data_IF_870180843655
#
_entry.id   IF_870180843655
#
_cell.length_a   1.000
_cell.length_b   1.000
_cell.length_c   1.000
_cell.angle_alpha   90.00
_cell.angle_beta   90.00
_cell.angle_gamma   90.00
#
_symmetry.space_group_name_H-M   'P 1'
#
loop_
_entity.id
_entity.type
_entity.pdbx_description
1 polymer ?
#
# COMPACT_ATOMS: atom_id res chain seq x y z
N UNK A 1 13.35 -62.26 -25.66
CA UNK A 1 12.64 -62.68 -25.44
C UNK A 1 11.42 -62.33 -24.75
N UNK A 2 9.96 -62.21 -25.13
CA UNK A 2 9.00 -63.27 -25.63
C UNK A 2 8.63 -63.75 -23.93
N UNK A 3 7.22 -63.66 -24.26
CA UNK A 3 5.94 -63.08 -24.26
C UNK A 3 4.90 -62.51 -23.11
N UNK A 4 4.08 -61.75 -23.48
CA UNK A 4 2.83 -62.21 -23.97
C UNK A 4 1.60 -62.87 -22.93
N UNK A 5 0.42 -62.49 -22.16
CA UNK A 5 -0.35 -61.73 -22.60
C UNK A 5 -1.67 -61.24 -21.22
N UNK A 6 -2.90 -60.62 -21.54
CA UNK A 6 -3.69 -59.96 -22.21
C UNK A 6 -4.87 -59.86 -22.02
N UNK A 7 -6.14 -59.30 -22.38
CA UNK A 7 -7.42 -59.29 -22.20
C UNK A 7 -8.08 -58.97 -20.74
N UNK A 8 -9.26 -58.50 -20.99
CA UNK A 8 -10.54 -57.47 -21.82
C UNK A 8 -10.83 -56.04 -21.34
N UNK A 9 -11.54 -55.67 -22.05
CA UNK A 9 -12.06 -54.05 -22.18
C UNK A 9 -13.72 -54.54 -21.73
N UNK A 10 -14.67 -53.99 -21.38
CA UNK A 10 -16.15 -53.76 -21.81
C UNK A 10 -16.60 -52.34 -21.97
N UNK A 11 -17.32 -52.14 -22.92
CA UNK A 11 -18.39 -50.50 -22.34
C UNK A 11 -19.59 -50.30 -23.34
N UNK A 12 -20.22 -50.19 -22.96
CA UNK A 12 -21.76 -49.94 -23.40
C UNK A 12 -22.79 -49.78 -22.58
N UNK A 13 -23.84 -49.20 -22.67
CA UNK A 13 -24.68 -48.36 -23.66
C UNK A 13 -26.11 -47.72 -23.04
N UNK A 14 -26.46 -46.51 -23.74
CA UNK A 14 -27.58 -46.09 -23.19
C UNK A 14 -28.59 -46.88 -23.69
N UNK A 15 -29.95 -46.63 -23.05
CA UNK A 15 -31.63 -46.37 -23.48
C UNK A 15 -32.40 -45.63 -22.60
N UNK A 16 -32.93 -44.75 -23.00
CA UNK A 16 -34.57 -44.20 -22.63
C UNK A 16 -34.87 -44.74 -23.69
N UNK A 17 -36.54 -44.47 -24.28
CA UNK A 17 -37.71 -43.44 -23.58
C UNK A 17 -39.09 -43.73 -23.06
N UNK A 18 -39.86 -42.77 -23.18
CA UNK A 18 -41.52 -42.80 -23.06
C UNK A 18 -41.97 -42.93 -22.13
N UNK A 19 -43.25 -42.86 -21.57
CA UNK A 19 -44.86 -41.54 -22.10
C UNK A 19 -45.82 -42.27 -21.11
N UNK A 20 -46.93 -41.01 -21.48
CA UNK A 20 -47.20 -39.64 -21.26
C UNK A 20 -48.85 -40.02 -20.42
N UNK A 21 -49.10 -38.74 -20.26
CA UNK A 21 -50.97 -38.73 -19.91
C UNK A 21 -51.15 -36.84 -19.74
N UNK A 22 -51.07 -35.79 -20.35
CA UNK A 22 -52.62 -35.37 -20.50
C UNK A 22 -52.78 -33.71 -19.46
N UNK A 23 -53.39 -32.92 -20.41
CA UNK A 23 -53.79 -31.57 -19.90
C UNK A 23 -55.46 -31.93 -19.66
N UNK A 24 -56.13 -30.58 -19.17
CA UNK A 24 -57.05 -29.66 -19.31
C UNK A 24 -56.91 -28.15 -19.52
N UNK A 25 -57.59 -26.83 -19.88
CA UNK A 25 -57.60 -25.87 -19.65
C UNK A 25 -58.87 -25.13 -19.10
N UNK A 26 -58.83 -24.34 -18.94
CA UNK A 26 -59.77 -22.94 -19.03
C UNK A 26 -59.55 -21.75 -19.01
N UNK A 27 -59.93 -20.59 -19.98
CA UNK A 27 -60.05 -18.73 -19.90
C UNK A 27 -59.36 -18.52 -18.81
N UNK A 28 -59.20 -17.09 -19.32
CA UNK A 28 -58.78 -15.67 -18.56
C UNK A 28 -59.64 -14.55 -18.72
N UNK A 29 -59.34 -13.70 -18.54
CA UNK A 29 -60.08 -12.39 -18.73
C UNK A 29 -59.34 -11.01 -18.88
N UNK A 30 -59.32 -10.15 -19.18
CA UNK A 30 -58.86 -9.16 -20.08
C UNK A 30 -59.53 -7.87 -19.73
N UNK A 31 -58.47 -6.97 -18.66
CA UNK A 31 -58.41 -5.65 -18.41
C UNK A 31 -57.33 -4.92 -18.07
N UNK A 32 -57.24 -3.64 -18.77
CA UNK A 32 -56.62 -2.49 -18.63
C UNK A 32 -56.16 -1.94 -17.60
N UNK A 33 -55.36 -1.43 -17.19
CA UNK A 33 -54.35 -0.09 -17.76
C UNK A 33 -54.75 1.26 -16.94
N UNK A 34 -54.03 2.29 -17.12
CA UNK A 34 -53.58 3.41 -16.62
C UNK A 34 -54.41 3.63 -14.92
N UNK A 35 -52.95 4.47 -14.69
CA UNK A 35 -53.17 5.29 -13.69
C UNK A 35 -51.72 6.39 -13.58
N UNK A 36 -52.23 7.34 -13.51
CA UNK A 36 -50.82 8.75 -13.48
C UNK A 36 -50.88 9.13 -12.13
N UNK A 37 -49.21 9.62 -11.74
CA UNK A 37 -48.73 9.88 -10.76
C UNK A 37 -49.14 11.14 -9.60
N UNK A 38 -48.62 10.53 -8.11
CA UNK A 38 -48.65 11.78 -7.40
C UNK A 38 -47.35 11.66 -6.46
N UNK A 39 -47.05 13.20 -5.68
CA UNK A 39 -45.93 14.18 -5.70
C UNK A 39 -45.16 13.47 -4.47
N UNK A 40 -44.60 13.78 -4.53
CA UNK A 40 -43.05 13.73 -3.15
C UNK A 40 -43.25 14.69 -1.95
N UNK A 41 -42.71 14.50 -1.04
CA UNK A 41 -42.30 15.73 -0.23
C UNK A 41 -41.14 14.18 0.36
N UNK A 42 -39.57 14.65 1.01
CA UNK A 42 -38.98 15.53 0.93
C UNK A 42 -38.03 15.10 1.58
N UNK A 43 -36.61 15.59 1.65
CA UNK A 43 -34.92 14.84 1.61
C UNK A 43 -35.17 14.76 3.64
N UNK A 44 -34.22 13.62 2.91
CA UNK A 44 -32.76 13.50 4.45
C UNK A 44 -31.82 13.00 3.67
N UNK A 45 -30.71 13.36 3.59
CA UNK A 45 -29.44 13.25 3.46
C UNK A 45 -29.08 11.63 3.86
N UNK A 46 -28.68 10.54 3.13
CA UNK A 46 -27.93 9.69 3.35
C UNK A 46 -26.78 9.19 2.21
N UNK A 47 -25.82 10.06 2.08
CA UNK A 47 -25.51 9.93 0.99
C UNK A 47 -23.74 9.28 1.57
N UNK A 48 -23.73 8.13 1.89
CA UNK A 48 -22.96 7.41 2.44
C UNK A 48 -22.99 5.75 2.13
N UNK A 49 -23.00 5.57 0.45
CA UNK A 49 -23.13 3.84 0.52
C UNK A 49 -22.03 3.90 0.13
N UNK A 50 -21.08 2.51 0.58
CA UNK A 50 -19.64 1.90 0.74
C UNK A 50 -19.57 1.36 -0.21
N UNK A 51 -18.63 1.24 -1.20
CA UNK A 51 -17.61 0.74 -2.61
C UNK A 51 -18.12 -0.84 -2.52
N UNK A 52 -18.37 -1.81 -3.70
CA UNK A 52 -18.09 -3.02 -3.67
C UNK A 52 -17.72 -3.77 -2.49
N UNK A 53 -18.48 -3.88 -1.94
CA UNK A 53 -18.04 -5.38 -0.35
C UNK A 53 -18.31 -6.54 -1.36
N UNK A 54 -16.44 -7.39 -1.82
CA UNK A 54 -17.38 -8.81 -2.03
C UNK A 54 -17.28 -9.17 -0.69
N UNK A 55 -18.33 -10.20 -0.54
CA UNK A 55 -18.79 -10.76 0.81
C UNK A 55 -18.01 -11.50 1.16
N UNK A 56 -17.58 -11.42 2.13
CA UNK A 56 -16.78 -12.34 3.04
C UNK A 56 -17.39 -12.94 3.75
N UNK A 57 -17.85 -14.35 3.03
CA UNK A 57 -18.71 -15.23 4.38
C UNK A 57 -17.78 -15.63 5.66
N UNK A 58 -16.88 -14.41 6.10
CA UNK A 58 -15.93 -14.82 7.15
C UNK A 58 -17.22 -13.94 8.30
N UNK A 59 -17.31 -15.00 9.13
CA UNK A 59 -17.91 -15.04 10.85
C UNK A 59 -16.66 -14.60 11.72
N UNK A 60 -16.35 -13.86 11.85
CA UNK A 60 -15.59 -13.38 13.26
C UNK A 60 -15.66 -13.99 14.13
N UNK A 61 -16.59 -13.86 14.36
CA UNK A 61 -17.17 -14.19 16.61
C UNK A 61 -16.72 -16.42 16.01
N UNK A 62 -17.21 -17.05 14.76
CA UNK A 62 -17.00 -18.44 14.66
C UNK A 62 -15.31 -18.84 14.75
N UNK A 63 -14.84 -17.86 13.93
CA UNK A 63 -13.29 -17.69 13.82
C UNK A 63 -13.06 -17.95 15.38
N UNK A 64 -12.51 -16.71 16.26
CA UNK A 64 -12.38 -16.67 17.59
C UNK A 64 -12.72 -17.94 17.94
N UNK A 65 -14.21 -18.25 18.47
CA UNK A 65 -15.03 -19.21 18.84
C UNK A 65 -14.23 -20.54 18.64
N UNK A 66 -13.17 -21.02 17.27
CA UNK A 66 -12.90 -22.00 17.21
C UNK A 66 -11.10 -21.98 17.51
N UNK A 67 -10.67 -21.21 17.91
CA UNK A 67 -8.99 -20.80 18.77
C UNK A 67 -9.22 -21.32 20.10
N UNK A 68 -8.23 -22.22 20.20
CA UNK A 68 -7.22 -22.48 21.17
C UNK A 68 -7.50 -21.43 22.50
N UNK A 69 -7.53 -21.18 23.47
CA UNK A 69 -7.12 -20.70 24.96
C UNK A 69 -6.39 -19.76 24.76
N UNK A 70 -5.18 -20.37 24.52
CA UNK A 70 -3.84 -19.77 23.93
C UNK A 70 -3.43 -18.70 23.33
N UNK A 71 -4.22 -19.32 22.22
CA UNK A 71 -4.76 -18.54 20.73
C UNK A 71 -5.23 -17.20 21.01
N UNK A 72 -6.23 -17.45 21.82
CA UNK A 72 -6.72 -16.20 21.69
C UNK A 72 -6.41 -15.26 22.94
N UNK A 73 -5.78 -15.75 23.95
CA UNK A 73 -4.68 -14.86 24.34
C UNK A 73 -3.19 -13.95 23.70
N UNK A 74 -2.81 -14.60 22.64
CA UNK A 74 -1.84 -14.57 21.71
C UNK A 74 -2.32 -13.84 21.08
N UNK A 75 -3.43 -14.10 19.84
CA UNK A 75 -3.78 -13.12 19.08
C UNK A 75 -5.00 -11.88 19.34
N UNK A 76 -5.20 -12.23 20.57
CA UNK A 76 -5.89 -10.70 20.99
C UNK A 76 -6.14 -9.78 20.47
N UNK A 77 -4.71 -8.65 20.01
CA UNK A 77 -4.05 -7.47 19.01
C UNK A 77 -4.87 -7.74 17.92
N UNK A 78 -4.77 -9.06 17.61
CA UNK A 78 -5.22 -9.72 15.40
C UNK A 78 -6.71 -8.99 15.35
N UNK A 79 -7.38 -10.14 16.55
CA UNK A 79 -8.69 -9.89 16.51
C UNK A 79 -9.51 -8.26 17.07
N UNK A 80 -8.64 -7.74 18.14
CA UNK A 80 -9.15 -6.21 17.88
C UNK A 80 -9.11 -5.45 17.39
N UNK A 81 -7.79 -5.58 16.39
CA UNK A 81 -7.47 -4.36 15.33
C UNK A 81 -7.02 -4.31 13.98
N UNK A 82 -7.08 -5.36 13.60
CA UNK A 82 -7.28 -5.84 12.11
C UNK A 82 -8.29 -5.69 11.58
N UNK A 83 -8.47 -5.01 10.31
CA UNK A 83 -9.32 -4.96 9.30
C UNK A 83 -9.87 -6.35 9.22
N UNK A 84 -11.80 -6.91 8.53
CA UNK A 84 -11.85 -7.71 9.12
C UNK A 84 -11.66 -8.35 7.28
N UNK A 85 -11.54 -7.13 6.04
CA UNK A 85 -11.15 -7.42 4.96
C UNK A 85 -9.32 -8.35 4.76
N UNK A 86 -8.39 -8.01 5.87
CA UNK A 86 -7.70 -8.50 6.02
C UNK A 86 -7.34 -9.65 6.90
N UNK A 87 -8.30 -9.78 8.37
CA UNK A 87 -8.16 -10.82 8.83
C UNK A 87 -9.02 -11.93 8.14
N UNK A 88 -9.61 -12.13 7.72
CA UNK A 88 -10.44 -13.05 7.11
C UNK A 88 -9.48 -13.71 5.85
N UNK A 89 -8.53 -12.92 5.22
CA UNK A 89 -7.84 -14.04 4.61
C UNK A 89 -6.09 -14.40 5.04
N UNK A 90 -5.81 -13.52 6.26
CA UNK A 90 -5.20 -13.78 7.11
C UNK A 90 -5.14 -15.11 8.10
N UNK A 91 -6.25 -15.05 8.65
CA UNK A 91 -6.69 -15.80 9.75
C UNK A 91 -6.15 -17.50 9.72
N UNK A 92 -5.91 -17.56 8.99
CA UNK A 92 -4.75 -19.06 8.92
C UNK A 92 -3.30 -18.92 8.82
N UNK A 93 -3.30 -18.20 8.08
CA UNK A 93 -1.39 -17.58 8.34
C UNK A 93 -0.77 -17.06 10.32
N UNK A 94 -1.97 -15.81 10.59
CA UNK A 94 -1.64 -16.07 11.95
C UNK A 94 -1.95 -16.88 13.19
N UNK A 95 -2.37 -18.07 12.43
CA UNK A 95 -2.40 -19.66 13.19
C UNK A 95 -1.40 -20.48 13.54
N UNK A 96 -0.37 -20.12 12.45
CA UNK A 96 0.80 -20.86 11.99
C UNK A 96 1.43 -21.02 13.09
N UNK A 97 2.22 -22.02 13.47
CA UNK A 97 3.30 -21.89 14.62
C UNK A 97 4.39 -21.41 14.72
N UNK A 98 4.59 -20.40 13.38
CA UNK A 98 5.61 -19.58 13.26
C UNK A 98 5.35 -18.38 13.55
N UNK A 99 4.06 -17.80 13.63
CA UNK A 99 3.44 -16.29 13.53
C UNK A 99 3.27 -16.90 15.52
N UNK A 100 2.79 -17.96 15.54
CA UNK A 100 2.46 -17.84 17.51
C UNK A 100 3.84 -17.67 17.89
N UNK A 101 4.75 -18.25 17.21
CA UNK A 101 5.82 -17.50 18.37
C UNK A 101 6.86 -16.34 18.17
N UNK A 102 6.47 -15.45 17.08
CA UNK A 102 6.63 -14.17 17.33
C UNK A 102 5.68 -13.77 17.95
N UNK A 103 4.25 -13.83 18.05
CA UNK A 103 3.56 -13.57 19.54
C UNK A 103 4.03 -13.58 21.41
N UNK A 104 4.65 -14.77 21.18
CA UNK A 104 5.38 -15.47 22.33
C UNK A 104 6.75 -14.31 22.44
N UNK A 105 7.29 -13.95 21.59
CA UNK A 105 8.52 -13.45 21.54
C UNK A 105 8.20 -11.89 22.26
N UNK A 106 6.76 -11.36 21.08
CA UNK A 106 6.39 -10.14 21.47
C UNK A 106 5.67 -9.84 23.09
N UNK A 107 5.13 -11.17 23.51
CA UNK A 107 5.04 -11.46 25.06
C UNK A 107 5.80 -11.02 26.49
N UNK A 108 6.67 -11.78 25.79
CA UNK A 108 8.10 -11.63 26.54
C UNK A 108 9.01 -10.40 26.65
N UNK A 109 8.87 -9.62 25.28
CA UNK A 109 9.38 -8.31 25.45
C UNK A 109 8.10 -7.32 26.45
N UNK A 110 6.69 -7.51 26.39
CA UNK A 110 5.84 -6.70 27.33
C UNK A 110 6.10 -7.21 28.65
N UNK A 111 6.13 -8.71 28.91
CA UNK A 111 6.21 -9.50 30.42
C UNK A 111 7.50 -8.32 30.63
N UNK A 112 8.73 -8.58 30.03
CA UNK A 112 10.15 -7.69 30.43
C UNK A 112 10.18 -5.83 30.90
N UNK A 113 9.07 -5.15 30.36
CA UNK A 113 8.19 -3.64 30.37
C UNK A 113 9.72 -3.20 29.45
N UNK A 114 9.70 -4.01 28.77
CA UNK A 114 10.37 -3.30 27.27
C UNK A 114 9.37 -2.00 26.60
N UNK A 115 9.63 -0.94 26.24
CA UNK A 115 9.32 -0.19 25.48
C UNK A 115 9.10 -0.09 24.25
N UNK A 116 7.87 -0.62 23.64
CA UNK A 116 7.85 -1.27 22.47
C UNK A 116 6.65 -0.07 21.63
N UNK A 117 7.33 0.60 20.31
CA UNK A 117 6.77 1.36 19.15
C UNK A 117 6.47 -0.03 17.99
N UNK A 118 5.64 0.92 17.38
CA UNK A 118 4.21 1.73 17.60
C UNK A 118 3.47 1.07 18.95
N UNK A 119 2.39 1.94 19.23
CA UNK A 119 1.63 1.42 20.37
C UNK A 119 0.53 0.18 20.30
N UNK A 120 0.55 -0.23 20.75
CA UNK A 120 0.14 -1.82 20.53
C UNK A 120 -1.35 -1.77 19.68
N UNK A 121 -2.05 -1.10 19.94
CA UNK A 121 -3.40 -0.27 19.21
C UNK A 121 -3.32 -0.21 17.46
N UNK A 122 -1.80 0.63 17.46
CA UNK A 122 -1.85 0.72 16.19
C UNK A 122 -0.59 -0.04 15.23
N UNK A 123 -0.23 -1.30 15.77
CA UNK A 123 0.22 -2.67 14.92
C UNK A 123 -0.23 -2.85 13.65
N UNK A 124 -1.63 -2.37 14.15
CA UNK A 124 -2.18 -2.97 12.15
C UNK A 124 -3.26 -1.45 12.09
N UNK A 125 -2.69 -0.55 12.11
CA UNK A 125 -3.37 0.60 11.70
C UNK A 125 -3.31 0.53 9.85
N UNK A 126 -2.03 0.04 9.34
CA UNK A 126 -2.14 -0.22 8.19
C UNK A 126 -3.11 -1.10 7.34
N UNK A 127 -3.72 -1.67 8.08
CA UNK A 127 -5.29 -2.43 7.52
C UNK A 127 -5.88 -1.56 7.71
N UNK A 128 -6.49 -1.01 8.93
CA UNK A 128 -7.58 -0.08 9.09
C UNK A 128 -7.75 0.92 7.90
N UNK A 129 -6.25 2.05 7.69
CA UNK A 129 -6.81 2.76 6.99
C UNK A 129 -6.25 2.38 5.16
N UNK A 130 -6.02 0.95 5.39
CA UNK A 130 -5.96 0.28 3.39
C UNK A 130 -6.39 -0.95 3.60
N UNK A 131 -7.97 -1.06 3.68
CA UNK A 131 -8.42 -2.20 3.64
C UNK A 131 -8.50 -3.11 2.15
N UNK A 132 -8.23 -4.53 2.32
CA UNK A 132 -7.55 -5.16 1.10
C UNK A 132 -8.04 -5.13 0.00
N UNK A 133 -9.63 -4.77 -0.25
CA UNK A 133 -9.72 -4.19 -1.74
C UNK A 133 -9.32 -2.55 -1.79
N UNK A 134 -9.37 -2.04 -1.38
CA UNK A 134 -8.79 -0.81 -1.77
C UNK A 134 -7.39 -0.41 -2.11
N UNK A 135 -6.44 -1.54 -1.54
CA UNK A 135 -4.95 -1.44 -2.09
C UNK A 135 -4.95 -0.91 -3.42
N UNK A 136 -4.36 0.23 -3.77
CA UNK A 136 -4.21 0.41 -5.50
C UNK A 136 -2.29 0.40 -5.47
N UNK A 137 -1.73 1.22 -4.48
CA UNK A 137 -0.37 1.16 -4.47
C UNK A 137 0.28 0.11 -2.94
N UNK A 138 1.75 -0.18 -2.89
CA UNK A 138 2.45 -0.78 -1.62
C UNK A 138 3.47 -0.17 -1.78
N UNK A 139 3.86 0.69 -0.50
CA UNK A 139 5.08 0.88 -0.18
C UNK A 139 5.62 0.21 1.06
N UNK A 140 6.91 0.01 0.71
CA UNK A 140 7.42 -1.57 1.66
C UNK A 140 8.80 -0.43 2.21
N UNK A 141 8.40 -0.36 3.70
CA UNK A 141 9.55 0.00 4.49
C UNK A 141 10.12 -1.16 5.26
N UNK A 142 11.48 -0.81 6.01
CA UNK A 142 12.05 -1.55 6.87
C UNK A 142 11.49 -1.92 8.06
N UNK A 143 11.63 -1.10 9.03
CA UNK A 143 10.89 -0.80 10.86
C UNK A 143 10.45 0.35 11.28
N UNK A 144 9.55 0.70 12.16
CA UNK A 144 9.06 1.63 12.88
C UNK A 144 9.88 2.65 13.20
N UNK A 145 9.43 3.55 13.22
CA UNK A 145 10.55 4.68 13.94
C UNK A 145 10.40 4.50 15.57
N UNK A 146 11.57 4.59 16.11
CA UNK A 146 11.93 3.89 17.20
C UNK A 146 11.82 4.88 18.40
N UNK A 147 12.03 5.93 18.34
CA UNK A 147 11.53 7.05 19.06
C UNK A 147 10.12 7.65 19.57
N UNK A 148 10.31 8.45 21.05
CA UNK A 148 8.90 8.51 21.44
C UNK A 148 8.07 9.69 20.24
N UNK A 149 6.87 9.24 19.74
CA UNK A 149 5.65 9.51 19.39
C UNK A 149 6.02 9.83 17.81
N UNK A 150 6.85 8.92 17.66
CA UNK A 150 7.45 8.69 15.92
C UNK A 150 6.19 7.74 15.36
N UNK A 151 6.45 6.21 15.28
CA UNK A 151 5.59 5.31 14.82
C UNK A 151 4.48 5.35 15.39
N UNK A 152 3.26 4.80 14.07
CA UNK A 152 2.07 4.70 14.31
C UNK A 152 0.85 3.66 13.67
N UNK A 153 2.20 2.43 12.93
CA UNK A 153 1.66 1.23 12.36
C UNK A 153 1.54 1.69 10.89
N UNK A 154 2.49 2.82 10.39
CA UNK A 154 2.30 3.32 8.99
C UNK A 154 3.79 3.37 8.68
N UNK A 155 4.54 2.63 7.57
CA UNK A 155 6.11 2.90 7.13
C UNK A 155 5.88 4.43 6.59
N UNK A 156 7.39 4.71 6.68
CA UNK A 156 7.55 6.18 6.62
C UNK A 156 6.98 7.51 7.41
N UNK A 157 5.40 7.13 8.19
CA UNK A 157 4.83 8.39 8.64
C UNK A 157 5.22 8.41 10.22
N UNK A 158 4.84 9.81 10.55
CA UNK A 158 4.91 10.21 11.70
C UNK A 158 3.84 10.91 12.56
N UNK A 159 3.33 11.00 13.82
CA UNK A 159 2.31 11.48 13.77
C UNK A 159 3.14 13.15 14.53
N UNK A 160 2.06 14.07 14.30
CA UNK A 160 2.41 15.43 14.50
C UNK A 160 2.65 15.09 16.37
N UNK A 161 3.45 16.13 17.09
CA UNK A 161 4.11 17.46 16.32
C UNK A 161 5.28 16.82 15.42
N UNK A 162 5.60 16.18 15.55
CA UNK A 162 7.09 15.16 14.94
C UNK A 162 7.04 15.89 13.55
N UNK A 163 8.40 16.50 13.12
CA UNK A 163 8.93 17.14 11.85
C UNK A 163 9.18 15.72 11.16
N UNK A 164 8.69 15.76 9.80
CA UNK A 164 9.18 15.05 8.68
C UNK A 164 10.78 14.16 8.94
N UNK A 165 10.96 13.09 8.92
CA UNK A 165 12.57 12.18 9.19
C UNK A 165 12.54 12.53 7.72
N UNK A 166 14.94 12.77 7.50
CA UNK A 166 15.79 12.91 6.37
C UNK A 166 14.95 11.99 4.85
N UNK A 167 14.43 10.86 5.18
CA UNK A 167 14.12 9.58 4.06
C UNK A 167 12.87 10.62 3.78
N UNK A 168 11.64 10.57 4.97
CA UNK A 168 10.13 11.36 4.59
C UNK A 168 10.18 13.02 3.60
N UNK A 169 11.33 13.46 4.14
CA UNK A 169 12.11 15.05 3.02
C UNK A 169 12.39 14.71 1.96
N UNK A 170 13.17 13.60 1.83
CA UNK A 170 13.56 12.96 0.47
C UNK A 170 12.79 12.46 -0.98
N UNK A 171 11.49 12.17 -0.22
CA UNK A 171 10.29 11.23 -0.59
C UNK A 171 9.79 12.84 -0.95
N UNK A 172 9.38 13.66 -0.37
CA UNK A 172 8.58 14.65 -0.06
C UNK A 172 9.38 15.62 -1.37
N UNK A 173 11.23 16.20 -2.02
CA UNK A 173 11.50 16.56 -3.02
C UNK A 173 11.26 15.43 -4.42
N UNK A 174 10.85 14.17 -4.11
CA UNK A 174 10.40 13.37 -5.90
C UNK A 174 9.39 14.01 -5.56
N UNK A 175 8.30 14.04 -4.92
CA UNK A 175 6.66 14.05 -5.13
C UNK A 175 6.97 15.46 -5.85
N UNK A 176 8.04 16.54 -5.95
CA UNK A 176 7.65 17.90 -6.00
C UNK A 176 8.58 17.95 -7.54
N UNK A 177 9.57 16.98 -7.74
CA UNK A 177 10.25 16.84 -8.95
C UNK A 177 8.80 16.25 -10.10
N UNK A 178 8.44 15.46 -9.70
CA UNK A 178 6.92 14.86 -10.38
C UNK A 178 5.86 15.49 -10.80
N UNK A 179 5.27 16.60 -9.69
CA UNK A 179 4.43 16.94 -9.84
C UNK A 179 5.30 18.87 -9.19
N UNK A 180 5.72 19.60 -9.87
CA UNK A 180 5.74 21.14 -9.61
C UNK A 180 4.61 21.70 -8.57
N UNK A 181 3.59 21.42 -8.91
CA UNK A 181 2.55 21.57 -8.07
C UNK A 181 2.27 21.30 -6.33
N UNK A 182 2.95 20.36 -6.17
CA UNK A 182 2.87 19.67 -4.91
C UNK A 182 3.54 20.76 -3.62
N UNK A 183 2.48 21.07 -2.74
CA UNK A 183 3.08 21.54 -1.59
C UNK A 183 3.44 20.34 -0.70
N UNK A 184 4.50 20.42 0.14
CA UNK A 184 5.00 20.01 1.75
C UNK A 184 4.00 20.28 2.74
N UNK A 185 3.75 19.35 3.57
CA UNK A 185 2.83 19.84 4.80
C UNK A 185 3.64 21.12 5.98
N UNK A 186 2.38 21.79 6.21
CA UNK A 186 2.97 22.43 7.00
C UNK A 186 3.21 21.97 7.71
N UNK A 187 3.92 23.06 9.33
CA UNK A 187 4.95 22.53 10.25
C UNK A 187 5.99 21.62 10.09
N UNK A 188 6.34 21.57 8.75
CA UNK A 188 7.37 20.27 8.29
C UNK A 188 6.57 19.07 8.50
N UNK A 189 5.48 18.66 8.56
CA UNK A 189 4.93 17.31 9.13
C UNK A 189 5.14 16.43 8.35
N UNK A 190 5.10 14.89 8.79
CA UNK A 190 5.09 14.04 8.40
C UNK A 190 3.95 12.73 8.39
N UNK A 191 2.75 13.20 8.34
CA UNK A 191 1.79 12.64 8.59
C UNK A 191 0.77 12.11 7.15
N UNK A 192 0.87 10.64 6.39
CA UNK A 192 0.50 10.11 5.69
C UNK A 192 -0.49 9.29 5.34
N UNK A 193 -1.27 9.25 6.98
CA UNK A 193 -2.74 9.01 6.53
C UNK A 193 -3.72 9.33 5.34
N UNK A 194 -3.46 10.44 5.11
CA UNK A 194 -4.29 10.89 3.47
C UNK A 194 -3.88 9.93 2.53
N UNK A 195 -2.56 9.18 2.53
CA UNK A 195 -1.93 8.47 1.32
C UNK A 195 -2.67 7.13 1.52
N UNK A 196 -2.79 6.91 2.96
CA UNK A 196 -3.14 5.19 3.46
C UNK A 196 -4.69 5.06 3.35
N UNK A 197 -6.00 6.23 3.39
CA UNK A 197 -7.12 6.32 2.72
C UNK A 197 -7.14 6.20 1.47
N UNK A 198 -6.33 6.98 0.75
CA UNK A 198 -6.29 7.04 -0.50
C UNK A 198 -6.05 5.66 -1.36
N UNK A 199 -5.94 4.43 -0.68
CA UNK A 199 -5.15 3.27 -1.33
C UNK A 199 -3.60 2.83 -1.49
N UNK A 200 -3.13 3.52 -0.55
CA UNK A 200 -1.28 3.57 -0.83
C UNK A 200 -1.18 2.62 1.44
N UNK A 201 -1.07 1.24 0.64
CA UNK A 201 -0.20 0.81 2.16
C UNK A 201 1.00 1.00 2.43
N UNK A 202 0.95 1.63 3.58
CA UNK A 202 2.50 1.95 4.00
C UNK A 202 2.91 1.01 4.86
N UNK A 203 3.27 -0.20 4.08
CA UNK A 203 3.58 -1.57 4.93
C UNK A 203 5.30 -1.74 5.39
N UNK A 204 5.66 -1.59 6.78
CA UNK A 204 7.07 -1.89 7.09
C UNK A 204 7.24 -3.68 6.86
N UNK A 205 8.71 -3.91 7.15
CA UNK A 205 9.03 -5.23 6.82
C UNK A 205 8.63 -5.62 8.24
N UNK A 206 9.12 -5.39 9.44
CA UNK A 206 9.10 -5.54 10.98
C UNK A 206 7.65 -4.17 11.22
N UNK A 207 6.90 -4.96 12.03
CA UNK A 207 5.55 -4.59 12.21
C UNK A 207 6.15 -3.25 14.20
N UNK A 208 7.18 -4.08 14.42
CA UNK A 208 7.31 -3.04 16.14
C UNK A 208 9.00 -3.14 16.30
N UNK A 209 9.25 -2.47 17.06
CA UNK A 209 10.75 -1.92 17.75
C UNK A 209 10.98 -1.63 18.79
N UNK A 210 11.80 -1.63 19.52
CA UNK A 210 11.95 -1.47 21.11
C UNK A 210 12.53 0.29 21.13
N UNK A 211 11.95 1.12 21.57
CA UNK A 211 12.46 2.83 22.44
C UNK A 211 13.98 2.67 22.00
N UNK A 212 14.53 3.37 21.33
CA UNK A 212 15.72 3.77 20.72
C UNK A 212 16.60 2.54 20.54
N UNK A 213 16.44 1.43 19.65
CA UNK A 213 16.57 0.65 19.31
C UNK A 213 16.75 -0.03 18.28
N UNK A 214 16.80 0.78 17.01
CA UNK A 214 16.18 0.25 15.00
C UNK A 214 16.90 -1.48 15.48
N UNK A 215 16.16 -1.90 14.33
CA UNK A 215 16.03 -3.34 14.08
C UNK A 215 15.85 -4.75 15.43
N UNK A 216 15.36 -3.95 16.74
CA UNK A 216 15.26 -4.84 17.69
C UNK A 216 14.62 -6.13 17.61
N UNK A 217 13.38 -6.11 16.82
CA UNK A 217 12.91 -7.40 16.25
C UNK A 217 13.12 -7.73 15.19
N UNK A 218 14.09 -7.63 14.38
CA UNK A 218 14.43 -7.60 13.21
C UNK A 218 15.11 -9.75 13.55
N UNK A 219 14.02 -10.34 11.92
CA UNK A 219 14.16 -11.63 12.36
C UNK A 219 13.28 -12.46 13.17
N UNK A 220 12.37 -11.93 13.78
CA UNK A 220 11.85 -12.23 15.18
C UNK A 220 10.31 -13.19 14.64
N UNK A 221 10.20 -13.12 13.23
CA UNK A 221 8.76 -13.31 12.49
C UNK A 221 8.05 -12.43 12.02
N UNK A 222 8.28 -11.08 11.72
CA UNK A 222 7.42 -10.38 11.28
C UNK A 222 7.57 -10.21 9.86
N UNK A 223 8.83 -10.16 9.30
CA UNK A 223 8.98 -10.33 8.24
C UNK A 223 8.52 -11.40 7.23
N UNK A 224 8.22 -12.81 7.82
CA UNK A 224 7.77 -13.31 7.18
C UNK A 224 6.35 -13.17 7.34
N UNK A 225 5.62 -12.46 8.08
CA UNK A 225 4.09 -12.22 8.23
C UNK A 225 4.02 -11.43 7.32
N UNK A 226 4.54 -10.16 7.02
CA UNK A 226 4.40 -8.79 6.15
C UNK A 226 4.70 -9.25 4.47
N UNK A 227 5.34 -11.01 4.66
CA UNK A 227 5.94 -11.09 3.00
C UNK A 227 4.42 -12.28 2.52
N UNK A 228 3.57 -12.35 3.66
CA UNK A 228 2.75 -13.18 3.45
C UNK A 228 1.37 -12.48 2.58
N UNK A 229 1.52 -11.04 3.50
CA UNK A 229 0.76 -9.88 3.61
C UNK A 229 0.68 -9.24 1.64
N UNK A 230 2.09 -8.77 1.39
CA UNK A 230 2.81 -8.85 0.12
C UNK A 230 2.24 -9.43 -1.16
N UNK A 231 2.17 -11.29 -0.70
CA UNK A 231 1.85 -12.45 -1.58
C UNK A 231 0.82 -12.31 -1.79
N UNK A 232 -0.21 -12.45 -0.59
CA UNK A 232 -1.81 -12.34 -0.86
C UNK A 232 -1.89 -10.93 -1.58
N UNK A 233 -1.35 -9.92 -1.62
CA UNK A 233 -2.12 -8.68 -2.60
C UNK A 233 -1.59 -8.76 -3.66
N UNK A 234 -0.23 -9.74 -4.14
CA UNK A 234 -0.37 -9.41 -5.70
C UNK A 234 -1.06 -11.41 -5.97
N UNK A 235 -1.49 -12.04 -5.44
CA UNK A 235 -2.62 -13.31 -5.68
C UNK A 235 -4.13 -12.94 -5.98
N UNK A 236 -4.73 -11.76 -4.83
CA UNK A 236 -5.87 -11.67 -4.68
C UNK A 236 -6.35 -10.11 -5.44
N UNK A 237 -5.58 -9.11 -5.59
CA UNK A 237 -5.62 -8.34 -6.68
C UNK A 237 -5.49 -8.46 -8.24
N UNK A 238 -5.96 -9.21 -8.81
CA UNK A 238 -6.36 -9.95 -10.17
C UNK A 238 -6.32 -8.54 -11.30
N UNK A 239 -6.59 -7.61 -11.01
CA UNK A 239 -6.34 -5.87 -11.68
C UNK A 239 -4.75 -5.81 -11.26
N UNK A 240 -4.30 -5.91 -10.95
CA UNK A 240 -3.05 -5.68 -10.30
C UNK A 240 -2.65 -5.24 -9.74
N UNK A 241 -1.72 -4.41 -9.18
CA UNK A 241 -1.16 -2.74 -8.19
C UNK A 241 0.18 -2.45 -8.59
N UNK A 242 0.32 -1.43 -7.63
CA UNK A 242 2.10 -0.84 -7.92
C UNK A 242 2.55 -1.07 -6.98
N UNK A 243 3.81 -1.41 -7.14
CA UNK A 243 4.85 -1.83 -5.56
C UNK A 243 5.96 -0.67 -5.53
N UNK A 244 6.27 0.03 -4.75
CA UNK A 244 6.76 0.70 -4.82
C UNK A 244 7.82 0.31 -3.26
N UNK A 245 9.21 -0.30 -3.98
CA UNK A 245 10.47 -0.49 -3.43
C UNK A 245 11.26 -0.03 -3.24
N UNK A 246 11.76 0.93 -2.65
CA UNK A 246 12.95 1.44 -2.49
C UNK A 246 14.05 1.03 -1.29
N UNK A 247 15.14 0.76 -2.18
CA UNK A 247 16.77 0.19 -0.94
C UNK A 247 16.64 -1.61 -2.00
N UNK A 248 17.67 -2.10 -1.08
CA UNK A 248 17.56 -3.52 -1.75
C UNK A 248 17.15 -4.30 -1.06
N UNK A 249 16.68 -4.41 0.40
CA UNK A 249 16.03 -4.87 1.30
C UNK A 249 14.32 -4.90 0.74
N UNK A 250 13.66 -3.61 0.56
CA UNK A 250 12.73 -3.42 -0.13
C UNK A 250 12.57 -4.46 -1.35
N UNK A 251 13.49 -4.38 -2.27
CA UNK A 251 13.61 -4.88 -3.67
C UNK A 251 13.50 -6.83 -3.11
N UNK A 252 14.20 -7.12 -2.31
CA UNK A 252 14.44 -8.94 -2.58
C UNK A 252 13.04 -9.01 -1.99
N UNK A 253 12.10 -8.45 -1.44
CA UNK A 253 10.86 -8.81 -0.92
C UNK A 253 9.33 -9.15 -1.74
N UNK A 254 9.63 -7.68 -2.94
CA UNK A 254 9.02 -7.79 -4.39
C UNK A 254 9.88 -8.46 -5.23
N UNK A 255 10.23 -9.47 -5.74
CA UNK A 255 11.36 -9.92 -6.81
C UNK A 255 10.23 -11.33 -7.36
N UNK A 256 9.60 -11.87 -6.32
CA UNK A 256 8.89 -13.02 -6.78
C UNK A 256 7.29 -12.44 -7.60
N UNK A 257 7.29 -11.14 -7.50
CA UNK A 257 5.95 -10.42 -8.25
C UNK A 257 5.67 -10.82 -9.73
N UNK A 258 4.48 -10.95 -10.17
CA UNK A 258 4.01 -11.01 -11.10
C UNK A 258 4.46 -10.03 -12.10
N UNK A 259 5.35 -9.30 -12.68
CA UNK A 259 5.35 -7.95 -13.46
C UNK A 259 4.66 -7.86 -14.93
N UNK A 260 4.05 -9.46 -15.00
CA UNK A 260 3.05 -9.11 -16.12
C UNK A 260 1.40 -8.56 -15.52
N UNK A 261 1.10 -8.79 -14.13
CA UNK A 261 0.09 -8.36 -13.41
C UNK A 261 0.12 -6.90 -12.71
N UNK A 262 1.51 -6.92 -12.40
CA UNK A 262 1.80 -5.79 -11.29
C UNK A 262 2.45 -5.13 -11.44
N UNK A 263 2.77 -3.49 -11.13
CA UNK A 263 3.70 -2.92 -11.40
C UNK A 263 4.66 -2.45 -10.87
N UNK A 264 5.95 -2.93 -10.98
CA UNK A 264 6.99 -2.36 -9.87
C UNK A 264 8.37 -2.00 -10.12
N UNK A 265 8.31 -0.88 -9.03
CA UNK A 265 9.09 0.32 -9.59
C UNK A 265 10.22 0.33 -7.88
N UNK A 266 11.28 0.12 -8.91
CA UNK A 266 12.45 -0.12 -7.75
C UNK A 266 13.65 1.02 -8.26
N UNK A 267 14.34 1.20 -6.85
CA UNK A 267 14.90 2.42 -6.74
C UNK A 267 16.11 2.44 -5.85
N UNK A 268 17.04 2.95 -5.35
CA UNK A 268 17.88 3.28 -4.13
C UNK A 268 16.88 3.59 -2.78
N UNK A 269 17.39 3.67 -1.82
CA UNK A 269 16.49 3.99 -0.53
C UNK A 269 16.09 5.62 -0.75
N UNK A 270 15.35 6.16 -0.05
CA UNK A 270 15.49 7.67 -0.44
C UNK A 270 16.22 8.38 1.47
N UNK A 271 16.54 7.57 2.09
CA UNK A 271 18.10 8.16 3.07
C UNK A 271 18.74 8.55 2.32
N UNK A 272 19.47 10.07 3.10
CA UNK A 272 20.39 11.13 2.25
C UNK A 272 21.51 10.32 1.98
N UNK A 273 22.06 9.08 2.78
CA UNK A 273 23.16 8.79 2.42
C UNK A 273 23.38 7.79 0.98
N UNK A 274 21.62 7.34 0.82
CA UNK A 274 21.88 6.76 -0.87
C UNK A 274 20.84 7.70 -1.93
N UNK A 275 20.11 8.61 -1.87
CA UNK A 275 18.89 9.27 -2.35
C UNK A 275 19.70 9.78 -3.62
N UNK A 276 21.05 10.46 -3.03
CA UNK A 276 21.29 10.88 -4.24
C UNK A 276 21.98 10.25 -5.64
N UNK A 277 22.12 9.02 -5.26
CA UNK A 277 22.78 8.09 -5.93
C UNK A 277 21.25 6.85 -7.12
N UNK A 278 20.08 7.65 -7.15
CA UNK A 278 19.13 7.43 -7.68
C UNK A 278 17.78 7.37 -7.11
N UNK A 279 17.57 7.96 -6.13
CA UNK A 279 16.02 8.06 -5.77
C UNK A 279 15.51 9.15 -6.25
N UNK A 280 16.39 9.91 -6.41
CA UNK A 280 15.62 12.00 -7.21
C UNK A 280 15.99 11.38 -8.61
N UNK A 281 15.14 11.88 -9.30
CA UNK A 281 14.25 11.73 -10.75
C UNK A 281 14.14 10.13 -11.16
N UNK A 282 13.61 9.42 -10.37
CA UNK A 282 13.19 8.56 -10.52
C UNK A 282 11.67 8.35 -11.45
N UNK A 283 10.83 9.32 -10.77
CA UNK A 283 9.38 9.58 -11.44
C UNK A 283 8.71 8.32 -11.02
N UNK A 284 8.97 7.95 -9.80
CA UNK A 284 7.87 6.81 -9.34
C UNK A 284 6.62 6.90 -9.16
N UNK A 285 6.22 8.27 -8.90
CA UNK A 285 5.45 9.00 -8.11
C UNK A 285 3.90 9.25 -9.86
N UNK A 286 4.73 9.91 -10.75
CA UNK A 286 4.35 9.78 -11.97
C UNK A 286 3.50 8.30 -12.63
N UNK A 287 4.91 8.03 -12.75
CA UNK A 287 4.84 6.08 -13.61
C UNK A 287 3.83 5.23 -12.43
N UNK A 288 3.52 5.65 -11.39
CA UNK A 288 2.11 4.82 -10.72
C UNK A 288 1.04 5.61 -11.10
N UNK A 289 0.68 6.38 -10.91
CA UNK A 289 0.03 7.34 -11.31
C UNK A 289 -0.98 7.37 -13.01
N UNK A 290 0.38 7.15 -14.05
CA UNK A 290 0.14 6.81 -15.15
C UNK A 290 -0.69 5.54 -15.17
N UNK A 291 0.05 4.49 -14.72
CA UNK A 291 -0.28 3.35 -14.80
C UNK A 291 -1.43 3.41 -14.11
N UNK A 292 -1.54 3.44 -13.25
CA UNK A 292 -3.01 3.79 -12.24
C UNK A 292 -4.50 3.96 -13.09
N UNK A 293 -3.42 4.94 -14.09
CA UNK A 293 -5.31 5.85 -14.78
C UNK A 293 -5.34 4.98 -15.97
N UNK A 294 -4.15 4.43 -16.39
CA UNK A 294 -4.27 3.49 -17.89
C UNK A 294 -5.12 2.11 -17.45
N UNK A 295 -5.29 1.76 -16.51
CA UNK A 295 -5.69 0.55 -15.87
C UNK A 295 -6.96 0.34 -15.39
N UNK A 296 -6.72 1.51 -14.59
CA UNK A 296 -8.32 1.71 -13.56
C UNK A 296 -9.75 3.08 -14.17
N UNK A 297 -8.94 4.39 -15.11
CA UNK A 297 -9.15 5.52 -15.10
C UNK A 297 -8.61 6.32 -14.40
N UNK A 298 -8.82 7.98 -14.93
CA UNK A 298 -8.25 8.87 -14.36
C UNK A 298 -8.49 9.17 -13.07
N UNK A 299 -9.88 9.13 -12.76
CA UNK A 299 -10.42 9.12 -11.34
C UNK A 299 -9.52 7.88 -10.40
N UNK A 300 -8.77 6.86 -11.04
CA UNK A 300 -8.06 6.27 -9.86
C UNK A 300 -6.83 6.23 -8.96
N UNK A 301 -6.26 7.57 -9.69
CA UNK A 301 -4.63 7.97 -9.19
C UNK A 301 -4.83 8.20 -8.19
N UNK A 302 -3.60 8.47 -7.41
CA UNK A 302 -2.86 8.57 -6.26
C UNK A 302 -3.01 10.44 -6.15
N UNK A 303 -4.03 11.23 -5.42
CA UNK A 303 -3.25 12.49 -5.02
C UNK A 303 -2.06 12.36 -3.93
N UNK A 304 -1.34 12.93 -4.40
CA UNK A 304 0.12 12.99 -3.26
C UNK A 304 0.10 13.76 -2.46
N UNK A 305 -1.13 15.00 -2.75
CA UNK A 305 -0.88 16.21 -2.15
C UNK A 305 -1.61 15.89 -1.01
N UNK A 306 -0.29 16.13 0.78
CA UNK A 306 -0.73 16.06 2.03
C UNK A 306 -1.92 16.84 2.61
N UNK A 307 -2.19 18.08 2.26
CA UNK A 307 -2.92 19.63 2.38
C UNK A 307 -4.22 18.79 1.84
N UNK A 308 -5.40 19.37 2.56
CA UNK A 308 -6.64 19.10 2.31
C UNK A 308 -6.75 20.50 1.22
N UNK A 309 -7.40 19.91 0.03
CA UNK A 309 -7.84 21.22 -1.11
C UNK A 309 -9.02 21.82 0.04
N UNK A 310 -8.50 23.05 0.42
CA UNK A 310 -9.91 23.86 0.88
C UNK A 310 -10.62 24.21 -0.55
N UNK A 311 -11.67 23.74 -0.73
CA UNK A 311 -13.17 24.32 -1.45
C UNK A 311 -13.16 25.46 -1.64
N UNK A 312 -12.34 26.97 -1.85
CA UNK A 312 -12.97 27.78 -2.10
C UNK A 312 -13.67 28.16 -3.32
N UNK A 313 -14.83 27.90 -3.21
CA UNK A 313 -16.21 28.64 -3.84
C UNK A 313 -16.29 30.18 -3.83
N UNK A 314 -15.08 30.67 -4.29
CA UNK A 314 -15.17 31.62 -4.52
C UNK A 314 -15.99 32.24 -5.59
N UNK A 315 -17.20 32.62 -5.52
CA UNK A 315 -18.09 34.02 -6.46
C UNK A 315 -16.88 34.59 -6.96
N UNK A 316 -16.44 35.29 -8.57
CA UNK A 316 -15.67 35.84 -9.00
C UNK A 316 -16.43 37.01 -9.18
N UNK A 317 -17.25 37.97 -8.41
CA UNK A 317 -18.15 38.69 -8.88
C UNK A 317 -17.01 39.75 -10.25
N UNK A 318 -17.47 39.93 -11.14
CA UNK A 318 -16.79 40.78 -12.68
C UNK A 318 -17.06 42.07 -11.92
N UNK A 319 -15.59 42.91 -11.88
CA UNK A 319 -14.75 43.94 -11.78
C UNK A 319 -14.05 44.24 -13.06
N UNK A 320 -14.53 44.52 -13.97
CA UNK A 320 -13.82 45.20 -15.21
C UNK A 320 -13.12 46.73 -15.27
N UNK A 321 -11.79 46.44 -14.96
CA UNK A 321 -10.84 47.51 -15.43
C UNK A 321 -10.20 47.54 -16.30
N UNK A 322 -10.15 48.15 -17.14
CA UNK A 322 -9.19 48.04 -18.95
C UNK A 322 -8.41 49.28 -18.81
N UNK A 323 -7.03 48.90 -18.85
CA UNK A 323 -5.66 49.64 -19.13
C UNK A 323 -4.97 48.87 -19.99
N UNK A 324 -4.25 49.89 -21.11
CA UNK A 324 -4.20 49.42 -22.26
C UNK A 324 -2.72 48.67 -22.33
N UNK A 325 -2.43 47.61 -23.17
CA UNK A 325 -1.25 47.43 -23.94
C UNK A 325 0.17 48.49 -23.85
N UNK A 326 1.16 48.48 -23.99
CA UNK A 326 2.15 48.45 -24.43
C UNK A 326 3.18 48.02 -24.28
N UNK A 327 4.01 47.71 -25.91
CA UNK A 327 4.78 46.58 -26.76
C UNK A 327 6.40 46.75 -26.87
N UNK A 328 7.48 46.00 -26.26
CA UNK A 328 8.45 47.01 -27.38
C UNK A 328 9.78 44.87 -27.24
N UNK A 329 10.34 45.47 -28.18
CA UNK A 329 10.67 44.03 -29.20
C UNK A 329 12.47 43.69 -28.04
N UNK A 330 12.38 41.92 -28.31
CA UNK A 330 14.02 41.58 -28.55
C UNK A 330 14.65 42.07 -29.57
N UNK A 331 16.16 41.82 -29.52
CA UNK A 331 16.94 41.46 -30.46
C UNK A 331 17.88 39.78 -30.36
N UNK A 332 17.98 39.15 -30.62
CA UNK A 332 19.10 37.72 -30.39
C UNK A 332 19.96 37.79 -30.78
N UNK A 333 21.27 37.50 -30.27
CA UNK A 333 22.48 37.20 -30.41
C UNK A 333 23.39 35.39 -30.66
N UNK A 334 23.32 34.76 -31.10
CA UNK A 334 24.64 33.48 -31.20
C UNK A 334 24.99 33.31 -32.59
N UNK A 335 25.89 32.18 -32.91
CA UNK A 335 26.78 31.39 -31.64
C UNK A 335 27.91 31.39 -32.18
N UNK A 336 29.10 30.87 -31.33
CA UNK A 336 30.21 30.03 -31.86
C UNK A 336 30.40 28.49 -30.98
N UNK A 337 31.08 27.54 -32.26
CA UNK A 337 31.06 26.19 -32.02
C UNK A 337 32.65 25.86 -31.53
N UNK A 338 32.95 24.97 -30.46
CA UNK A 338 33.73 23.88 -30.74
C UNK A 338 33.41 22.67 -30.07
N UNK A 339 33.97 21.52 -30.99
CA UNK A 339 33.60 19.83 -30.43
C UNK A 339 35.56 19.55 -30.59
N UNK A 340 35.62 18.28 -30.35
CA UNK A 340 35.50 17.37 -28.94
C UNK A 340 37.17 16.56 -29.26
N UNK A 341 36.97 15.98 -27.59
CA UNK A 341 38.06 14.77 -27.30
C UNK A 341 37.10 13.11 -26.50
N UNK A 342 38.21 12.41 -27.45
CA UNK A 342 37.51 11.34 -26.78
C UNK A 342 38.49 10.40 -25.51
N UNK A 343 38.91 8.57 -25.58
CA UNK A 343 38.00 8.11 -25.64
C UNK A 343 37.87 6.72 -24.26
N UNK A 344 37.50 5.69 -24.83
CA UNK A 344 37.36 4.23 -24.06
C UNK A 344 37.20 4.21 -22.20
N UNK A 345 36.77 3.08 -21.83
CA UNK A 345 36.51 1.68 -22.42
C UNK A 345 36.54 0.74 -21.27
N UNK A 346 35.50 0.26 -20.60
CA UNK A 346 35.19 -0.98 -20.45
C UNK A 346 36.29 -1.98 -19.64
N UNK A 347 36.28 -2.57 -18.81
CA UNK A 347 35.20 -3.07 -17.89
C UNK A 347 35.38 -4.18 -16.64
N UNK A 348 34.98 -4.29 -15.27
CA UNK A 348 35.01 -4.82 -14.51
C UNK A 348 33.95 -5.58 -13.78
N UNK A 349 34.05 -7.31 -13.50
CA UNK A 349 32.79 -8.32 -12.86
C UNK A 349 33.06 -8.18 -11.48
N UNK A 350 31.84 -8.43 -10.68
CA UNK A 350 31.38 -8.07 -9.58
C UNK A 350 32.30 -9.43 -8.87
N UNK A 351 32.92 -9.08 -7.37
CA UNK A 351 32.89 -9.30 -6.48
C UNK A 351 31.90 -8.93 -5.30
N UNK A 352 31.61 -10.20 -4.63
CA UNK A 352 30.99 -10.42 -3.90
C UNK A 352 31.16 -9.60 -2.45
N UNK A 353 30.20 -8.61 -2.00
CA UNK A 353 30.29 -7.75 -0.68
C UNK A 353 29.57 -8.16 0.33
N UNK A 354 29.60 -8.35 1.24
CA UNK A 354 28.57 -9.33 2.31
C UNK A 354 27.73 -7.95 3.01
N UNK A 355 26.66 -8.00 3.87
CA UNK A 355 25.64 -7.05 4.07
C UNK A 355 26.25 -6.37 5.28
N UNK A 356 27.37 -5.03 5.24
CA UNK A 356 27.92 -4.49 6.11
C UNK A 356 27.11 -3.36 6.34
N UNK A 357 26.27 -2.81 5.56
CA UNK A 357 25.23 -1.51 5.49
C UNK A 357 24.36 -0.98 6.41
N UNK A 358 24.03 -1.61 7.20
CA UNK A 358 22.77 -1.63 7.65
C UNK A 358 22.97 -0.83 9.33
N UNK A 359 24.64 -0.46 10.06
CA UNK A 359 24.80 0.03 11.08
C UNK A 359 24.85 2.03 10.96
N UNK A 360 25.12 2.29 9.40
CA UNK A 360 25.77 3.63 9.59
C UNK A 360 24.20 4.47 9.07
N UNK A 361 22.92 4.29 9.14
CA UNK A 361 21.74 4.27 9.15
C UNK A 361 21.76 5.11 10.58
N UNK A 362 21.89 4.38 11.45
CA UNK A 362 21.38 4.66 13.02
C UNK A 362 22.09 5.70 13.39
N UNK A 363 23.77 5.73 13.11
CA UNK A 363 24.49 7.18 13.59
C UNK A 363 23.87 8.56 12.77
N UNK A 364 23.96 8.48 11.56
CA UNK A 364 23.20 9.88 10.84
C UNK A 364 22.16 10.19 11.48
N UNK A 365 20.84 9.40 11.48
CA UNK A 365 19.78 9.94 12.48
C UNK A 365 20.21 10.33 14.09
N UNK A 366 21.13 9.46 15.07
CA UNK A 366 21.26 10.32 15.94
C UNK A 366 22.17 11.53 15.85
N UNK A 367 23.20 11.87 15.24
CA UNK A 367 23.97 12.85 14.92
C UNK A 367 23.25 13.87 14.83
N UNK A 368 22.00 13.70 13.70
CA UNK A 368 20.96 14.74 13.09
C UNK A 368 20.41 14.97 14.18
N UNK A 369 19.78 14.10 15.14
CA UNK A 369 19.37 14.53 16.62
C UNK A 369 20.04 15.19 17.48
N UNK A 370 21.41 15.00 17.50
CA UNK A 370 22.08 15.56 18.55
C UNK A 370 22.54 17.41 17.86
N UNK A 371 22.60 17.54 16.93
CA UNK A 371 22.54 19.07 15.91
C UNK A 371 21.40 19.56 16.83
N UNK A 372 20.03 19.04 16.50
CA UNK A 372 18.76 19.44 16.88
C UNK A 372 18.92 19.67 18.28
N UNK A 373 19.84 19.61 19.42
CA UNK A 373 19.47 19.88 20.73
C UNK A 373 20.29 20.95 21.04
N UNK A 374 21.20 21.67 20.00
CA UNK A 374 22.09 22.55 20.03
C UNK A 374 21.59 24.05 19.55
N UNK A 375 20.21 23.93 19.07
CA UNK A 375 19.32 25.30 18.73
C UNK A 375 18.16 25.56 19.35
#
# INVERSE_FOLDING_TARGET
>A
MSSSAGTKRDAGHLKSPATDSKKTKTNGSITSFFGAPKAKPANADANARPASVVPSNFNKQKWVDSLTPEQRVLLQLEIDTMDESWLARLKEEVVTPEFLELKRFLKKEKDSGAKIFPPENEVYSWTQHTPLNKVKVVVVGQDPYHNHNQAHGLAFSVRPPTIAPPSLINIYKEIKNDYPSFQAPPNKGGLLIPWADRGVLMLNACLTVRAHQANSHSNKGWERFTQKVIDLIARVRTRGVVFLAWGAPAGKRVAGIDRKRHYVLQSVHPSPLSASRGFFNNGHFRKCNDWLAERYGADEIIDWNLVPKTSTSTVTTTQSTIVSKEESTVPAEKPTESKPVAESGKPAKPADEEDEFDEDFDALEALVAEERKQE
#
